data_IF_278706732437
#
_entry.id   IF_278706732437
#
_cell.length_a   1.000
_cell.length_b   1.000
_cell.length_c   1.000
_cell.angle_alpha   90.00
_cell.angle_beta   90.00
_cell.angle_gamma   90.00
#
_symmetry.space_group_name_H-M   'P 1'
#
loop_
_entity.id
_entity.type
_entity.pdbx_description
1 polymer ?
#
# COMPACT_ATOMS: atom_id res chain seq x y z
N UNK A 1 -6.31 14.56 -5.00
CA UNK A 1 -6.05 13.59 -4.59
C UNK A 1 -5.27 13.28 -3.65
N UNK A 2 -5.48 12.97 -2.13
CA UNK A 2 -5.10 13.60 -0.80
C UNK A 2 -3.89 12.58 -0.66
N UNK A 3 -4.68 11.37 -0.32
CA UNK A 3 -3.39 10.37 -0.50
C UNK A 3 -2.77 8.89 -0.93
N UNK A 4 -1.82 8.73 -1.21
CA UNK A 4 -1.09 7.99 -2.08
C UNK A 4 -0.83 6.36 -1.27
N UNK A 5 -1.48 5.66 -1.42
CA UNK A 5 -0.58 4.34 -1.61
C UNK A 5 0.57 3.58 -2.02
N UNK A 6 1.83 3.41 -1.18
CA UNK A 6 2.71 3.41 -1.87
C UNK A 6 3.34 1.59 -2.09
N UNK A 7 3.40 0.97 -2.39
CA UNK A 7 2.98 -0.47 -2.02
C UNK A 7 3.90 -1.15 -3.21
N UNK A 8 4.95 -0.97 -2.38
CA UNK A 8 6.64 -1.92 -3.44
C UNK A 8 5.95 -3.84 -3.02
N UNK A 9 5.84 -4.17 -4.01
CA UNK A 9 5.36 -6.27 -3.90
C UNK A 9 6.11 -6.70 -4.79
N UNK A 10 6.87 -8.28 -3.63
CA UNK A 10 7.45 -8.61 -4.04
C UNK A 10 6.75 -10.73 -4.04
N UNK A 11 5.93 -10.60 -2.78
CA UNK A 11 6.03 -11.79 -2.69
C UNK A 11 4.00 -11.75 -3.66
N UNK A 12 3.89 -12.93 -3.91
CA UNK A 12 2.13 -12.97 -4.00
C UNK A 12 1.21 -13.69 -3.12
N UNK A 13 1.86 -14.53 -2.27
CA UNK A 13 0.68 -14.90 -1.33
C UNK A 13 -0.85 -14.19 -0.56
N UNK A 14 -0.49 -12.68 -0.52
CA UNK A 14 -1.61 -12.38 -0.14
C UNK A 14 -1.51 -10.93 -0.79
N UNK A 15 -1.21 -10.52 -1.78
CA UNK A 15 -0.93 -9.35 -2.46
C UNK A 15 -2.07 -9.31 -2.86
N UNK A 16 -3.39 -9.73 -3.15
CA UNK A 16 -4.72 -9.83 -3.63
C UNK A 16 -5.51 -9.24 -2.38
N UNK A 17 -5.02 -10.04 -1.36
CA UNK A 17 -6.00 -9.44 -0.19
C UNK A 17 -5.15 -7.70 0.62
N UNK A 18 -3.85 -7.65 0.48
CA UNK A 18 -3.81 -6.31 0.48
C UNK A 18 -4.19 -5.03 -0.54
N UNK A 19 -4.47 -5.77 -2.25
CA UNK A 19 -4.82 -5.14 -2.71
C UNK A 19 -6.53 -4.41 -2.15
N UNK A 20 -7.40 -5.17 -2.11
CA UNK A 20 -8.55 -5.81 -2.22
C UNK A 20 -9.25 -4.75 -0.64
N UNK A 21 -7.79 -4.79 0.29
CA UNK A 21 -8.35 -3.67 1.54
C UNK A 21 -8.01 -2.80 1.64
N UNK A 22 -7.15 -1.89 0.23
CA UNK A 22 -6.66 -0.62 0.31
C UNK A 22 -8.20 -0.25 -0.70
N UNK A 23 -8.04 -0.88 -1.65
CA UNK A 23 -9.29 -0.20 -2.15
C UNK A 23 -10.80 -0.41 -2.07
N UNK A 24 -10.99 -1.05 -0.70
CA UNK A 24 -12.45 -1.28 0.04
C UNK A 24 -12.61 0.20 1.23
N UNK A 25 -11.84 0.98 1.39
CA UNK A 25 -11.38 2.12 1.98
C UNK A 25 -12.34 2.73 1.84
N UNK A 26 -13.25 3.19 2.79
CA UNK A 26 -14.20 4.37 2.60
C UNK A 26 -14.39 5.74 2.01
N UNK A 27 -12.75 6.02 2.50
CA UNK A 27 -12.54 7.52 2.00
C UNK A 27 -11.92 7.34 0.46
N UNK A 28 -12.97 7.77 -0.45
CA UNK A 28 -12.39 7.62 -1.99
C UNK A 28 -11.14 8.54 -2.51
N UNK A 29 -10.91 9.51 -1.70
CA UNK A 29 -9.92 10.54 -2.57
C UNK A 29 -8.11 9.85 -2.37
N UNK A 30 -7.72 9.03 -2.85
CA UNK A 30 -6.63 8.41 -3.22
C UNK A 30 -6.39 7.54 -4.36
N UNK A 31 -4.85 7.52 -4.41
CA UNK A 31 -4.82 6.59 -5.29
C UNK A 31 -3.52 5.15 -4.80
N UNK A 32 -4.04 4.25 -5.34
CA UNK A 32 -2.55 2.87 -5.46
C UNK A 32 -1.98 2.87 -6.22
N UNK A 33 0.01 3.10 -5.73
CA UNK A 33 0.48 2.95 -6.55
C UNK A 33 1.84 1.04 -6.64
N UNK A 34 1.40 0.03 -7.21
CA UNK A 34 2.21 -1.23 -6.82
C UNK A 34 3.65 -0.70 -8.03
N UNK A 35 4.65 -1.34 -7.27
CA UNK A 35 5.83 -1.39 -8.25
C UNK A 35 6.20 -3.06 -7.57
N UNK A 36 6.36 -3.92 -8.66
CA UNK A 36 6.94 -5.04 -8.72
C UNK A 36 8.43 -5.11 -8.55
N UNK A 37 8.96 -5.29 -7.25
CA UNK A 37 10.37 -5.55 -7.27
C UNK A 37 11.17 -6.54 -8.09
N UNK A 38 11.23 -6.62 -9.19
CA UNK A 38 11.61 -7.88 -9.66
C UNK A 38 10.96 -9.47 -8.95
N UNK A 39 10.13 -9.36 -9.02
CA UNK A 39 9.34 -10.24 -8.31
C UNK A 39 9.73 -12.05 -8.87
N UNK A 40 9.65 -12.89 -8.85
CA UNK A 40 9.86 -14.07 -9.39
C UNK A 40 8.51 -14.85 -9.61
N UNK A 41 7.72 -14.00 -9.13
CA UNK A 41 6.16 -14.59 -9.12
C UNK A 41 5.72 -13.59 -10.38
N UNK A 42 4.53 -13.97 -10.98
CA UNK A 42 3.46 -13.18 -11.76
C UNK A 42 2.63 -12.37 -11.16
N UNK A 43 3.46 -11.21 -10.62
CA UNK A 43 2.75 -10.23 -10.02
C UNK A 43 1.59 -9.70 -11.11
N UNK A 44 2.04 -8.96 -12.11
CA UNK A 44 0.88 -8.95 -13.65
C UNK A 44 -0.67 -9.41 -13.85
N UNK A 45 -0.33 -10.72 -13.14
CA UNK A 45 -1.85 -11.52 -13.74
C UNK A 45 -2.77 -11.35 -12.42
N UNK A 46 -1.89 -11.16 -11.25
CA UNK A 46 -3.08 -10.32 -10.09
C UNK A 46 -3.47 -8.74 -10.59
N UNK A 47 -2.71 -8.03 -10.89
CA UNK A 47 -2.81 -6.84 -10.74
C UNK A 47 -4.07 -6.60 -12.24
N UNK A 48 -3.54 -7.26 -13.17
CA UNK A 48 -4.61 -7.26 -14.51
C UNK A 48 -6.15 -7.53 -13.85
N UNK A 49 -6.62 -8.26 -12.88
CA UNK A 49 -7.57 -8.44 -12.65
C UNK A 49 -8.93 -7.39 -12.17
N UNK A 50 -7.82 -6.46 -11.72
CA UNK A 50 -8.66 -5.05 -11.44
C UNK A 50 -8.60 -3.77 -12.28
N UNK A 51 -10.04 -3.68 -12.74
CA UNK A 51 -10.40 -2.51 -13.67
C UNK A 51 -10.62 -1.20 -12.63
N UNK A 52 -9.67 -0.87 -12.27
CA UNK A 52 -9.62 0.43 -10.71
C UNK A 52 -8.84 1.74 -11.63
N UNK A 53 -9.29 3.09 -12.20
CA UNK A 53 -8.45 3.81 -12.35
C UNK A 53 -7.43 4.43 -11.36
N UNK A 54 -7.57 4.32 -10.12
CA UNK A 54 -6.62 4.24 -9.08
C UNK A 54 -5.21 3.57 -8.71
N UNK A 55 -5.49 2.40 -9.82
CA UNK A 55 -3.94 1.43 -9.73
C UNK A 55 -3.47 2.44 -10.32
N UNK A 56 -1.65 2.21 -10.44
CA UNK A 56 -1.09 2.63 -11.12
C UNK A 56 0.37 1.39 -11.29
N UNK A 57 0.61 0.80 -11.96
CA UNK A 57 1.55 -0.56 -11.72
C UNK A 57 3.31 -0.45 -12.31
N UNK A 58 4.24 -0.26 -11.98
CA UNK A 58 5.70 -0.06 -12.03
C UNK A 58 6.07 -1.20 -11.73
N UNK A 59 7.07 -1.95 -12.32
CA UNK A 59 7.90 -2.82 -12.57
C UNK A 59 9.82 -2.62 -12.49
N UNK A 60 10.23 -3.03 -11.52
CA UNK A 60 11.82 -3.15 -11.49
C UNK A 60 12.66 -3.65 -12.12
N UNK A 61 13.18 -3.17 -13.49
CA UNK A 61 13.77 -4.38 -13.63
C UNK A 61 14.78 -4.95 -12.87
N UNK A 62 15.29 -4.73 -12.25
CA UNK A 62 16.32 -5.78 -10.78
C UNK A 62 15.86 -5.46 -9.40
N UNK A 63 15.64 -6.56 -8.65
CA UNK A 63 15.68 -6.73 -7.08
C UNK A 63 16.14 -5.76 -6.81
N UNK A 64 15.74 -4.71 -5.87
CA UNK A 64 16.49 -3.65 -4.81
C UNK A 64 16.29 -3.85 -3.76
N UNK A 65 15.17 -3.93 -3.38
CA UNK A 65 14.47 -4.59 -1.51
C UNK A 65 15.74 -5.83 -1.40
N UNK A 66 15.61 -6.56 -2.04
CA UNK A 66 16.73 -7.73 -1.46
C UNK A 66 18.11 -7.62 -1.01
N UNK A 67 18.51 -6.19 -1.79
CA UNK A 67 19.62 -5.53 -1.42
C UNK A 67 19.78 -4.71 -0.33
N UNK A 68 19.02 -3.72 -0.62
CA UNK A 68 18.62 -2.60 0.22
C UNK A 68 16.99 -1.82 0.36
N UNK A 69 16.18 -2.34 1.07
CA UNK A 69 14.90 -2.13 1.55
C UNK A 69 14.76 -0.45 1.69
N UNK A 70 15.87 0.02 1.98
CA UNK A 70 15.01 1.54 2.23
C UNK A 70 15.55 2.26 1.05
N UNK A 71 16.31 2.11 0.25
CA UNK A 71 17.06 2.17 -1.21
C UNK A 71 15.40 2.35 -2.37
N UNK A 72 14.63 0.94 -2.03
CA UNK A 72 13.65 0.60 -2.72
C UNK A 72 12.34 1.40 -2.35
N UNK A 73 12.33 1.70 -0.84
CA UNK A 73 10.96 2.39 -0.28
C UNK A 73 11.19 3.65 -0.97
N UNK A 74 12.67 4.12 -1.10
CA UNK A 74 12.95 5.50 -1.22
C UNK A 74 12.57 6.05 -2.94
N UNK A 75 12.65 5.16 -3.88
CA UNK A 75 12.62 4.51 -5.35
C UNK A 75 10.93 4.97 -5.35
N UNK A 76 10.37 3.90 -4.41
CA UNK A 76 8.79 3.72 -4.91
C UNK A 76 8.25 4.80 -4.20
N UNK A 77 8.35 5.86 -3.48
CA UNK A 77 7.97 6.96 -3.02
C UNK A 77 7.90 8.17 -3.55
N UNK A 78 8.61 8.29 -4.78
CA UNK A 78 8.60 9.04 -5.77
C UNK A 78 7.87 8.98 -7.57
N UNK A 79 6.84 8.04 -7.13
CA UNK A 79 5.36 8.00 -7.65
C UNK A 79 4.43 8.91 -7.10
N UNK A 80 4.82 8.90 -5.74
CA UNK A 80 3.58 9.19 -4.85
C UNK A 80 2.79 10.88 -5.64
N UNK A 81 2.07 11.19 -5.55
CA UNK A 81 1.19 12.36 -5.84
C UNK A 81 0.61 13.26 -4.78
N UNK A 82 -0.19 12.40 -4.12
CA UNK A 82 -1.10 12.93 -3.08
C UNK A 82 -0.18 13.58 -2.22
N UNK A 83 -0.79 14.05 -0.80
CA UNK A 83 0.15 15.37 -0.24
C UNK A 83 0.49 14.88 1.11
N UNK A 84 -0.18 12.89 1.51
CA UNK A 84 0.33 12.05 2.33
C UNK A 84 0.17 10.93 1.89
N UNK A 85 1.46 10.21 1.87
CA UNK A 85 1.62 8.59 1.77
C UNK A 85 1.22 7.80 2.58
N UNK A 86 0.81 6.71 2.10
CA UNK A 86 0.96 5.24 3.18
C UNK A 86 2.30 4.33 2.27
N UNK A 87 2.82 4.10 3.02
CA UNK A 87 3.68 2.99 2.64
C UNK A 87 3.25 1.14 3.12
N UNK A 88 2.47 0.76 1.80
CA UNK A 88 2.23 -0.77 2.54
C UNK A 88 2.98 -1.41 2.06
N UNK A 89 2.12 -2.85 2.29
CA UNK A 89 2.84 -3.56 2.35
C UNK A 89 1.96 -5.20 1.63
N UNK A 90 3.02 -5.59 0.98
CA UNK A 90 2.46 -7.04 0.22
C UNK A 90 1.54 -7.64 0.98
N UNK A 91 1.38 -7.88 2.28
CA UNK A 91 0.82 -9.23 3.06
C UNK A 91 0.56 -7.99 4.02
N UNK A 92 0.52 -6.98 4.42
CA UNK A 92 -0.71 -6.26 5.15
C UNK A 92 -2.36 -6.03 4.49
N UNK A 93 -2.92 -5.76 6.09
CA UNK A 93 -4.64 -5.62 5.35
C UNK A 93 -4.82 -4.08 6.30
N UNK A 94 -5.49 -3.31 5.54
CA UNK A 94 -6.21 -2.30 6.04
C UNK A 94 -7.81 -2.01 6.59
N UNK A 95 -8.10 -1.78 8.52
CA UNK A 95 -9.58 -1.86 7.88
C UNK A 95 -10.46 -0.99 7.06
N UNK A 96 -11.51 -1.43 6.84
CA UNK A 96 -12.24 -0.31 5.57
C UNK A 96 -12.02 1.34 6.12
N UNK A 97 -12.19 1.65 7.29
CA UNK A 97 -12.15 3.06 7.70
C UNK A 97 -10.47 3.61 8.39
N UNK A 98 -9.97 2.82 8.22
CA UNK A 98 -8.64 3.31 8.17
C UNK A 98 -8.39 4.89 7.70
N UNK A 99 -8.22 4.77 6.42
CA UNK A 99 -8.07 5.98 5.33
C UNK A 99 -9.32 7.13 5.79
N UNK A 100 -10.50 7.30 6.10
CA UNK A 100 -11.31 8.21 7.06
C UNK A 100 -10.98 8.53 8.59
N UNK A 101 -10.34 7.30 9.14
CA UNK A 101 -9.51 8.03 10.52
C UNK A 101 -8.52 8.76 10.37
N UNK A 102 -7.76 8.33 9.66
CA UNK A 102 -6.31 9.03 8.92
C UNK A 102 -6.95 10.56 8.75
N UNK A 103 -7.80 10.65 7.90
CA UNK A 103 -8.15 11.67 7.64
C UNK A 103 -8.66 12.71 8.39
N UNK A 104 -9.45 12.65 9.08
CA UNK A 104 -9.80 12.97 10.15
C UNK A 104 -9.42 13.46 11.02
N UNK A 105 -8.36 12.69 11.62
CA UNK A 105 -6.91 13.24 12.14
C UNK A 105 -6.14 14.37 11.43
N UNK A 106 -5.75 14.33 10.25
CA UNK A 106 -5.10 14.93 9.53
C UNK A 106 -5.65 16.25 9.40
N UNK A 107 -6.74 16.85 9.02
CA UNK A 107 -8.05 17.68 9.57
C UNK A 107 -8.25 18.40 10.82
N UNK A 108 -8.18 17.44 11.73
CA UNK A 108 -8.29 17.96 13.25
C UNK A 108 -6.34 18.23 13.67
N UNK A 109 -5.67 18.10 13.92
CA UNK A 109 -4.24 18.43 13.76
C UNK A 109 -3.24 18.36 12.69
N UNK A 110 -3.41 19.71 11.60
CA UNK A 110 -2.91 19.97 10.66
C UNK A 110 -1.59 20.38 10.67
N UNK A 111 -0.88 20.55 12.02
CA UNK A 111 0.40 20.83 12.06
C UNK A 111 1.35 19.58 12.65
N UNK A 112 0.72 17.85 11.94
CA UNK A 112 1.33 16.66 11.98
C UNK A 112 2.21 16.29 10.76
N UNK A 113 2.96 15.87 10.99
CA UNK A 113 3.66 15.38 9.69
C UNK A 113 3.15 14.04 9.61
N UNK A 114 3.18 13.22 11.00
CA UNK A 114 3.07 11.68 10.61
C UNK A 114 1.82 11.06 11.32
N UNK A 115 0.59 10.34 11.34
CA UNK A 115 -0.12 9.94 11.94
C UNK A 115 0.00 8.13 12.08
N UNK A 116 0.07 7.69 13.02
CA UNK A 116 0.23 6.65 13.24
C UNK A 116 -1.20 5.33 13.94
N UNK A 117 -1.30 4.81 12.92
CA UNK A 117 -2.26 3.87 13.44
C UNK A 117 -2.08 2.92 14.33
N UNK A 118 -3.39 2.56 15.09
CA UNK A 118 -2.35 1.35 15.61
C UNK A 118 -2.64 -0.69 14.46
N UNK A 119 -1.37 -0.94 15.01
CA UNK A 119 -1.36 -2.37 14.31
C UNK A 119 -1.35 -3.84 15.28
N UNK A 120 -2.49 -4.61 14.67
CA UNK A 120 -2.59 -5.99 15.08
C UNK A 120 -1.90 -7.14 14.51
N UNK A 121 -1.50 -7.86 14.83
CA UNK A 121 -1.06 -9.97 14.16
C UNK A 121 -1.73 -10.03 13.71
N UNK A 122 -2.29 -10.65 12.50
CA UNK A 122 -2.82 -11.81 12.36
C UNK A 122 -2.15 -12.61 11.88
N UNK A 123 -2.67 -13.85 11.98
CA UNK A 123 -2.34 -15.08 11.03
C UNK A 123 -3.09 -15.21 9.37
N UNK A 124 -2.44 -16.62 9.23
CA UNK A 124 -2.95 -16.88 7.73
C UNK A 124 -4.06 -16.42 7.05
N UNK A 125 -5.06 -16.99 8.26
CA UNK A 125 -6.29 -16.56 7.67
C UNK A 125 -7.08 -15.54 8.77
N UNK A 126 -6.21 -14.26 8.64
CA UNK A 126 -7.13 -13.12 9.40
C UNK A 126 -6.66 -12.99 10.34
N UNK A 127 -6.77 -14.06 11.53
CA UNK A 127 -7.51 -14.12 12.58
C UNK A 127 -6.38 -13.34 13.82
N UNK A 128 -6.83 -12.15 14.09
CA UNK A 128 -6.16 -11.74 15.35
C UNK A 128 -5.47 -12.36 16.04
N UNK A 129 -3.91 -12.24 16.34
CA UNK A 129 -2.63 -12.87 17.16
C UNK A 129 -2.36 -11.96 18.35
N UNK A 130 -2.06 -12.63 19.62
CA UNK A 130 -1.53 -11.49 20.43
C UNK A 130 0.05 -11.61 20.23
#
# INVERSE_FOLDING_TARGET
MKYSFVLPAFKNDYLKEAIDSILSQSYKDFELIIIDDASPYNLSSIINQYDDKRISFYKNETNIGGRNLVHNWNKCLQYAKGDYVILASDDDIYCPCFLEQINDRSEKYPQVDIIRARVCRIDSDGIITR
#
